data_IF_917118413791
#
_entry.id   IF_917118413791
#
_cell.length_a   1.000
_cell.length_b   1.000
_cell.length_c   1.000
_cell.angle_alpha   90.00
_cell.angle_beta   90.00
_cell.angle_gamma   90.00
#
_symmetry.space_group_name_H-M   'P 1'
#
loop_
_entity.id
_entity.type
_entity.pdbx_description
1 polymer ?
#
# COMPACT_ATOMS: atom_id res chain seq x y z
N UNK A 1 -26.59 5.76 3.52
CA UNK A 1 -25.44 5.25 3.41
C UNK A 1 -23.50 5.45 4.30
N UNK A 2 -23.73 5.82 5.77
CA UNK A 2 -23.38 6.73 6.42
C UNK A 2 -21.57 6.32 5.95
N UNK A 3 -21.02 7.52 6.13
CA UNK A 3 -19.56 7.59 6.01
C UNK A 3 -18.85 6.95 6.27
N UNK A 4 -18.77 6.13 7.87
CA UNK A 4 -17.54 5.32 8.62
C UNK A 4 -17.72 3.93 7.60
N UNK A 5 -18.81 3.58 6.94
CA UNK A 5 -18.64 2.56 6.28
C UNK A 5 -17.54 2.30 4.92
N UNK A 6 -17.61 3.31 4.26
CA UNK A 6 -16.87 3.32 3.17
C UNK A 6 -15.72 3.41 3.39
N UNK A 7 -15.26 4.32 4.19
CA UNK A 7 -13.69 4.41 4.59
C UNK A 7 -13.04 2.86 5.05
N UNK A 8 -14.11 1.92 6.55
CA UNK A 8 -13.69 0.62 6.78
C UNK A 8 -13.21 -0.09 5.57
N UNK A 9 -14.14 -0.06 4.50
CA UNK A 9 -14.34 -1.21 3.56
C UNK A 9 -12.91 -0.39 2.53
N UNK A 10 -12.19 0.78 2.55
CA UNK A 10 -11.24 0.67 1.81
C UNK A 10 -9.77 -0.09 2.53
N UNK A 11 -10.18 0.03 3.54
CA UNK A 11 -8.40 -0.27 4.69
C UNK A 11 -8.48 -1.93 4.49
N UNK A 12 -9.59 -2.58 4.78
CA UNK A 12 -10.38 -3.57 4.73
C UNK A 12 -9.85 -4.53 3.37
N UNK A 13 -10.35 -3.77 1.89
CA UNK A 13 -9.89 -4.34 0.71
C UNK A 13 -8.13 -4.25 0.56
N UNK A 14 -7.72 -3.00 1.01
CA UNK A 14 -5.85 -3.01 0.77
C UNK A 14 -5.56 -4.20 1.86
N UNK A 15 -5.99 -4.33 3.15
CA UNK A 15 -5.15 -5.76 3.62
C UNK A 15 -5.52 -6.82 3.00
N UNK A 16 -6.53 -7.14 2.13
CA UNK A 16 -6.92 -7.95 1.74
C UNK A 16 -6.33 -8.31 0.46
N UNK A 17 -5.88 -7.57 0.25
CA UNK A 17 -5.01 -7.44 -1.12
C UNK A 17 -3.59 -7.54 -1.42
N UNK A 18 -2.81 -6.60 -0.48
CA UNK A 18 -1.85 -6.90 0.21
C UNK A 18 -1.26 -8.63 0.87
N UNK A 19 -2.56 -8.73 1.55
CA UNK A 19 -2.15 -10.15 2.47
C UNK A 19 -2.25 -11.64 1.24
N UNK A 20 -3.57 -11.11 0.23
CA UNK A 20 -3.66 -12.90 -0.51
C UNK A 20 -2.71 -12.43 -1.49
N UNK A 21 -2.35 -11.26 -2.17
CA UNK A 21 -1.35 -10.75 -3.10
C UNK A 21 0.01 -12.00 -2.41
N UNK A 22 0.29 -11.03 -1.33
CA UNK A 22 1.68 -12.10 -0.80
C UNK A 22 1.39 -13.39 -0.72
N UNK A 23 0.37 -14.24 -0.19
CA UNK A 23 0.70 -15.59 -0.82
C UNK A 23 0.69 -16.25 -1.80
N UNK A 24 -0.62 -15.39 -2.82
CA UNK A 24 -0.50 -15.46 -4.56
C UNK A 24 1.25 -15.62 -5.48
N UNK A 25 1.94 -15.00 -4.59
CA UNK A 25 3.08 -14.67 -5.14
C UNK A 25 4.17 -15.16 -4.62
N UNK A 26 4.02 -16.03 -3.70
CA UNK A 26 4.70 -17.10 -3.04
C UNK A 26 4.11 -18.37 -3.66
N UNK A 27 2.82 -18.81 -3.50
CA UNK A 27 2.03 -19.98 -4.08
C UNK A 27 1.91 -20.36 -5.64
N UNK A 28 1.87 -18.74 -6.32
CA UNK A 28 1.46 -19.36 -7.44
C UNK A 28 2.61 -19.63 -8.64
N UNK A 29 3.24 -20.98 -9.12
CA UNK A 29 4.15 -20.92 -10.06
C UNK A 29 4.37 -20.26 -10.83
N UNK A 30 3.06 -20.03 -11.72
CA UNK A 30 2.88 -18.74 -12.94
C UNK A 30 2.53 -17.40 -12.51
N UNK A 31 3.84 -17.02 -11.97
CA UNK A 31 3.49 -15.90 -11.34
C UNK A 31 3.84 -14.77 -12.49
N UNK A 32 3.83 -15.06 -13.45
CA UNK A 32 3.05 -13.92 -14.75
C UNK A 32 1.36 -13.97 -14.84
N UNK A 33 0.63 -14.85 -14.25
CA UNK A 33 -0.71 -14.84 -13.81
C UNK A 33 -1.13 -14.04 -12.70
N UNK A 34 -0.22 -13.52 -11.52
CA UNK A 34 -0.46 -13.06 -10.72
C UNK A 34 -1.91 -11.72 -10.97
N UNK A 35 -1.86 -11.03 -11.89
CA UNK A 35 -2.54 -9.84 -11.56
C UNK A 35 -4.05 -10.41 -12.21
N UNK A 36 -3.94 -11.67 -13.47
CA UNK A 36 -5.07 -12.05 -13.50
C UNK A 36 -5.96 -12.38 -12.54
N UNK A 37 -5.60 -13.43 -12.09
CA UNK A 37 -5.64 -14.47 -10.60
C UNK A 37 -6.57 -13.52 -9.55
N UNK A 38 -5.65 -12.20 -9.27
CA UNK A 38 -5.85 -11.71 -7.80
C UNK A 38 -6.97 -10.85 -8.19
N UNK A 39 -7.14 -10.48 -9.63
CA UNK A 39 -8.44 -9.80 -10.28
C UNK A 39 -9.58 -10.85 -10.08
N UNK A 40 -9.59 -11.73 -10.55
CA UNK A 40 -10.53 -12.69 -10.85
C UNK A 40 -11.04 -13.01 -9.25
N UNK A 41 -10.49 -13.24 -8.45
CA UNK A 41 -10.80 -13.55 -7.20
C UNK A 41 -11.44 -12.42 -6.66
N UNK A 42 -11.06 -11.05 -7.08
CA UNK A 42 -11.68 -9.75 -6.12
C UNK A 42 -12.86 -9.61 -6.97
N UNK A 43 -13.35 -9.99 -7.96
CA UNK A 43 -14.26 -9.54 -9.32
C UNK A 43 -15.02 -10.99 -8.81
N UNK A 44 -15.04 -12.06 -8.19
CA UNK A 44 -15.65 -13.40 -7.10
C UNK A 44 -15.97 -12.80 -6.01
N UNK A 45 -15.60 -11.82 -5.32
CA UNK A 45 -15.83 -11.40 -4.00
C UNK A 45 -17.30 -10.21 -4.06
N UNK A 46 -18.53 -10.88 -4.14
CA UNK A 46 -19.76 -10.13 -3.86
C UNK A 46 -20.50 -10.44 -3.18
N UNK A 47 -21.49 -9.60 -2.83
CA UNK A 47 -22.26 -9.60 -1.75
C UNK A 47 -23.59 -9.77 -2.07
N UNK A 48 -24.54 -10.48 -1.27
CA UNK A 48 -25.95 -10.84 -1.49
C UNK A 48 -26.70 -10.44 -2.44
N UNK A 49 -26.29 -8.98 -2.65
CA UNK A 49 -26.92 -8.45 -4.24
C UNK A 49 -26.14 -7.67 -5.30
N UNK A 50 -25.02 -8.65 -5.79
CA UNK A 50 -24.40 -8.97 -6.43
C UNK A 50 -23.26 -7.71 -6.78
N UNK A 51 -23.33 -7.36 -5.42
CA UNK A 51 -21.97 -6.15 -5.40
C UNK A 51 -20.82 -6.15 -5.30
N UNK A 52 -20.04 -5.51 -6.00
CA UNK A 52 -18.53 -6.23 -5.72
C UNK A 52 -18.32 -5.62 -4.22
N UNK A 53 -17.83 -6.83 -3.17
CA UNK A 53 -17.60 -6.24 -1.98
C UNK A 53 -15.92 -5.13 -1.72
N UNK A 54 -15.24 -5.52 -2.42
CA UNK A 54 -13.94 -5.29 -2.97
C UNK A 54 -13.10 -4.88 -4.69
N UNK A 55 -13.37 -3.91 -4.66
CA UNK A 55 -12.76 -2.62 -5.52
C UNK A 55 -11.04 -2.88 -5.71
N UNK A 56 -10.55 -3.77 -6.69
CA UNK A 56 -8.81 -3.73 -6.98
C UNK A 56 -8.33 -2.40 -6.42
N UNK A 57 -7.85 -2.05 -5.91
CA UNK A 57 -6.91 -0.98 -5.21
C UNK A 57 -6.31 0.10 -5.98
N UNK A 58 -5.46 -0.89 -7.16
CA UNK A 58 -4.29 -1.03 -7.72
C UNK A 58 -4.54 -1.23 -8.83
N UNK A 59 -4.13 -0.25 -10.41
CA UNK A 59 -3.82 -1.44 -11.30
C UNK A 59 -3.00 -2.38 -11.71
N UNK A 60 -2.57 -2.65 -13.25
CA UNK A 60 -1.52 -3.77 -13.46
C UNK A 60 -0.32 -3.71 -12.78
N UNK A 61 0.40 -4.34 -12.07
CA UNK A 61 1.20 -4.00 -11.06
C UNK A 61 1.84 -5.62 -11.56
N UNK A 62 3.43 -5.20 -11.72
CA UNK A 62 4.32 -6.03 -11.84
C UNK A 62 4.97 -7.02 -10.29
N UNK A 63 5.21 -8.06 -10.41
CA UNK A 63 5.69 -8.75 -9.09
C UNK A 63 6.45 -7.29 -7.91
N UNK A 64 7.28 -6.70 -8.39
CA UNK A 64 8.35 -5.67 -7.57
C UNK A 64 7.86 -4.56 -7.61
N UNK A 65 6.50 -3.98 -8.21
CA UNK A 65 6.06 -2.69 -7.75
C UNK A 65 4.82 -3.33 -6.58
N UNK A 66 4.37 -4.65 -7.35
CA UNK A 66 3.36 -4.68 -5.48
C UNK A 66 4.32 -5.10 -4.75
N UNK A 67 5.38 -5.74 -4.47
CA UNK A 67 6.34 -5.56 -3.60
C UNK A 67 6.76 -4.08 -2.67
N UNK A 68 6.72 -3.44 -3.69
CA UNK A 68 7.07 -1.80 -2.73
C UNK A 68 5.97 -1.50 -2.52
N UNK A 69 4.80 -1.05 -3.02
CA UNK A 69 3.66 -1.07 -2.72
C UNK A 69 3.21 -1.72 -1.17
N UNK A 70 3.10 -2.95 -1.25
CA UNK A 70 3.27 -3.84 -0.11
C UNK A 70 3.82 -3.07 0.86
N UNK A 71 5.18 -2.76 1.00
CA UNK A 71 6.12 -2.56 1.48
C UNK A 71 6.01 -1.01 2.65
N UNK A 72 5.36 -0.38 1.19
CA UNK A 72 4.88 1.11 1.77
C UNK A 72 3.60 1.20 2.89
N UNK A 73 3.10 0.17 2.47
CA UNK A 73 1.18 0.01 3.12
C UNK A 73 1.87 -1.13 4.34
N UNK A 74 2.97 -1.51 4.41
CA UNK A 74 2.89 -2.49 5.66
C UNK A 74 4.14 -1.18 6.47
N UNK A 75 4.45 -0.67 6.17
CA UNK A 75 5.10 0.24 6.97
C UNK A 75 3.87 1.88 7.81
N UNK A 76 3.04 1.97 6.89
CA UNK A 76 1.71 2.56 7.30
C UNK A 76 1.04 2.28 8.26
N UNK A 77 0.97 0.56 8.07
CA UNK A 77 -0.17 0.39 9.39
C UNK A 77 1.20 0.23 10.32
N UNK A 78 2.27 -0.57 10.26
CA UNK A 78 3.02 -0.33 11.48
C UNK A 78 2.94 1.20 12.42
N UNK A 79 3.09 2.08 11.27
CA UNK A 79 3.19 3.02 12.15
C UNK A 79 1.93 3.58 12.74
N UNK A 80 0.47 3.31 12.06
CA UNK A 80 -0.75 3.59 13.08
C UNK A 80 -0.46 3.10 14.12
N UNK A 81 -0.02 1.04 14.25
CA UNK A 81 -0.19 0.58 15.57
C UNK A 81 0.66 1.00 16.79
N UNK A 82 1.98 1.71 16.27
CA UNK A 82 2.81 2.05 16.94
C UNK A 82 2.35 3.26 17.85
N UNK A 83 2.16 4.32 16.86
CA UNK A 83 1.25 5.23 17.41
C UNK A 83 0.36 5.21 18.58
N UNK A 84 -0.35 4.07 18.63
CA UNK A 84 -1.56 3.90 19.37
C UNK A 84 -0.75 3.37 20.62
N UNK A 85 0.38 2.28 20.13
CA UNK A 85 0.96 1.73 21.58
C UNK A 85 2.01 2.55 22.44
N UNK A 86 2.79 3.61 21.73
CA UNK A 86 3.47 4.75 22.71
C UNK A 86 2.44 5.36 23.24
N UNK A 87 1.53 5.66 23.07
CA UNK A 87 0.41 6.77 23.69
C UNK A 87 -0.03 6.25 24.62
N UNK A 88 0.27 4.67 25.02
CA UNK A 88 -0.29 3.95 26.58
C UNK A 88 0.68 3.86 27.16
N UNK A 89 0.28 3.88 28.46
CA UNK A 89 1.02 4.29 29.70
C UNK A 89 1.54 3.13 29.90
N UNK A 90 2.92 3.03 30.24
CA UNK A 90 3.74 2.00 31.18
C UNK A 90 4.45 1.18 29.82
N UNK A 91 4.84 1.47 28.66
CA UNK A 91 5.37 0.76 27.95
C UNK A 91 6.50 1.14 27.70
N UNK A 92 7.43 0.22 27.59
CA UNK A 92 9.02 -0.06 27.59
C UNK A 92 9.42 -0.06 26.09
N UNK A 93 10.03 0.91 25.50
CA UNK A 93 10.71 1.00 23.93
C UNK A 93 11.74 -0.13 24.57
N UNK A 94 11.62 -1.27 23.70
CA UNK A 94 12.68 -2.81 23.77
C UNK A 94 13.31 -2.45 22.62
N UNK A 95 14.36 -3.35 22.07
CA UNK A 95 14.89 -3.02 21.24
C UNK A 95 14.68 -3.73 19.66
N UNK A 96 13.53 -4.51 20.16
CA UNK A 96 13.39 -4.93 18.77
C UNK A 96 12.72 -4.14 18.43
N UNK A 97 11.54 -3.28 19.24
CA UNK A 97 10.55 -2.34 19.09
C UNK A 97 11.23 -1.17 18.03
N UNK A 98 12.83 -0.57 18.67
CA UNK A 98 13.29 0.24 18.00
C UNK A 98 14.00 -0.53 16.40
N UNK A 99 14.57 -1.58 16.62
CA UNK A 99 14.81 -2.23 14.86
C UNK A 99 13.61 -2.14 13.75
N UNK A 100 12.33 -2.31 14.58
CA UNK A 100 10.96 -2.12 13.29
C UNK A 100 10.91 -0.78 13.29
N UNK A 101 10.93 -0.10 14.09
CA UNK A 101 10.73 1.82 13.86
C UNK A 101 12.27 2.18 12.79
N UNK A 102 13.09 1.73 13.10
CA UNK A 102 14.27 2.02 12.42
C UNK A 102 14.11 1.61 10.80
N UNK A 103 13.77 0.25 10.79
CA UNK A 103 13.43 -0.26 9.20
C UNK A 103 12.28 0.29 8.11
N UNK A 104 11.37 0.79 9.09
CA UNK A 104 10.09 1.43 8.20
C UNK A 104 10.43 2.87 7.80
N UNK A 105 11.48 3.26 8.90
CA UNK A 105 12.19 5.34 9.07
C UNK A 105 12.87 4.43 7.63
N UNK A 106 13.68 3.81 7.37
CA UNK A 106 14.23 3.50 5.97
C UNK A 106 13.66 3.42 4.46
N UNK A 107 12.42 2.42 4.97
CA UNK A 107 12.19 2.27 4.00
C UNK A 107 10.96 3.63 3.63
N UNK A 108 10.57 4.21 4.22
CA UNK A 108 10.15 5.35 4.02
C UNK A 108 11.04 6.47 3.26
N UNK A 109 11.67 6.74 4.08
CA UNK A 109 13.10 8.00 3.26
C UNK A 109 13.46 7.31 2.09
N UNK A 110 13.41 5.91 1.55
CA UNK A 110 14.50 5.51 -0.22
C UNK A 110 12.93 5.76 -0.95
N UNK A 111 11.95 5.36 -0.38
CA UNK A 111 10.41 5.80 -1.67
C UNK A 111 10.18 7.32 -1.45
N UNK A 112 10.37 7.91 -0.49
CA UNK A 112 10.29 9.57 -0.81
C UNK A 112 11.49 9.88 -1.38
N UNK A 113 12.64 9.82 -1.30
CA UNK A 113 13.79 10.09 -2.00
C UNK A 113 13.62 9.50 -3.50
N UNK A 114 12.86 8.32 -3.80
CA UNK A 114 12.54 7.88 -5.20
C UNK A 114 11.73 8.81 -5.88
N UNK A 115 10.65 9.36 -4.92
CA UNK A 115 9.61 10.23 -5.61
C UNK A 115 9.83 11.60 -5.72
N UNK A 116 11.02 11.83 -4.76
CA UNK A 116 11.61 13.18 -5.58
C UNK A 116 12.28 13.63 -6.40
N UNK A 117 13.09 12.40 -6.89
CA UNK A 117 14.36 12.32 -7.63
C UNK A 117 12.88 11.95 -8.88
N UNK A 118 12.05 11.13 -9.36
CA UNK A 118 11.19 10.81 -10.37
C UNK A 118 10.47 12.43 -10.68
N UNK A 119 10.05 13.05 -9.44
CA UNK A 119 9.58 14.63 -9.30
C UNK A 119 10.11 15.60 -10.27
N UNK A 120 11.50 15.50 -10.13
CA UNK A 120 12.59 16.34 -10.38
C UNK A 120 12.74 16.02 -11.82
N UNK A 121 12.85 14.75 -11.93
CA UNK A 121 13.02 14.34 -13.50
C UNK A 121 11.98 14.96 -14.24
N UNK A 122 10.37 14.74 -13.75
CA UNK A 122 9.47 15.15 -14.33
C UNK A 122 9.64 16.34 -15.26
N UNK A 123 9.77 17.23 -14.03
CA UNK A 123 9.90 18.82 -14.29
C UNK A 123 11.08 19.12 -15.83
N UNK A 124 12.08 18.37 -15.47
CA UNK A 124 12.87 18.28 -16.70
C UNK A 124 12.73 17.77 -17.96
N UNK A 125 12.12 17.08 -18.07
CA UNK A 125 11.69 16.10 -18.88
C UNK A 125 10.16 16.38 -19.55
N UNK A 126 9.45 17.86 -19.49
CA UNK A 126 8.17 18.00 -19.87
C UNK A 126 7.25 17.34 -20.84
N UNK A 127 7.83 16.35 -21.61
CA UNK A 127 6.79 15.26 -22.92
C UNK A 127 6.69 14.04 -22.77
N UNK A 128 7.30 13.53 -21.76
CA UNK A 128 7.59 11.37 -21.53
C UNK A 128 6.50 11.21 -20.99
N UNK A 129 5.32 10.29 -21.44
CA UNK A 129 3.95 9.42 -21.37
C UNK A 129 3.41 9.06 -20.20
N UNK A 130 2.34 8.99 -20.26
CA UNK A 130 1.56 8.77 -19.14
C UNK A 130 1.44 8.12 -17.44
N UNK A 131 2.10 6.50 -18.48
CA UNK A 131 2.07 5.62 -17.04
C UNK A 131 3.31 5.79 -16.45
N UNK A 132 3.88 6.28 -16.74
CA UNK A 132 5.30 6.82 -15.26
C UNK A 132 4.42 7.74 -14.12
N UNK A 133 3.28 8.92 -15.16
CA UNK A 133 2.62 9.57 -13.93
C UNK A 133 1.69 8.70 -13.40
N UNK A 134 1.20 8.01 -13.59
CA UNK A 134 -0.24 7.20 -12.80
C UNK A 134 0.20 6.71 -11.70
N UNK A 135 1.40 5.83 -11.74
CA UNK A 135 2.64 4.97 -10.50
C UNK A 135 2.69 5.66 -9.57
N UNK A 136 3.28 7.20 -10.38
CA UNK A 136 4.00 8.20 -9.36
C UNK A 136 2.73 8.98 -8.90
N UNK A 137 1.48 9.11 -9.05
CA UNK A 137 0.89 9.65 -8.45
C UNK A 137 -0.17 8.87 -7.35
N UNK A 138 0.01 7.24 -7.97
CA UNK A 138 -0.52 6.57 -6.28
C UNK A 138 0.10 6.40 -5.57
N UNK A 139 1.89 6.12 -5.97
CA UNK A 139 2.68 5.84 -4.69
C UNK A 139 2.90 7.77 -4.33
N UNK A 140 2.27 8.34 -4.62
CA UNK A 140 2.90 9.94 -3.86
C UNK A 140 1.71 9.92 -2.75
N UNK A 141 0.04 9.19 -3.38
CA UNK A 141 -0.75 9.76 -2.65
C UNK A 141 -0.73 8.83 -1.48
N UNK A 142 -0.70 7.37 -1.69
CA UNK A 142 -0.22 6.82 -0.50
C UNK A 142 1.12 6.96 0.36
N UNK A 143 2.03 7.77 -0.19
CA UNK A 143 2.97 8.65 1.03
C UNK A 143 2.60 9.31 1.90
N UNK A 144 1.73 10.55 1.19
CA UNK A 144 1.08 11.67 1.33
C UNK A 144 -0.29 11.58 2.52
N UNK A 145 -0.78 10.21 2.03
CA UNK A 145 -2.38 9.61 3.12
C UNK A 145 -1.63 8.87 4.12
N UNK A 146 -0.39 8.29 4.30
CA UNK A 146 0.51 7.63 5.11
C UNK A 146 0.86 8.64 6.50
N UNK A 147 1.29 9.65 6.09
CA UNK A 147 2.10 11.02 6.45
C UNK A 147 0.87 12.33 7.62
N UNK A 148 0.00 13.05 6.14
CA UNK A 148 -0.98 13.96 6.83
C UNK A 148 -2.60 13.57 7.12
N UNK A 149 -2.91 12.53 6.89
CA UNK A 149 -4.27 12.25 7.37
C UNK A 149 -4.43 11.21 8.71
N UNK A 150 -3.65 10.50 9.12
CA UNK A 150 -3.31 9.76 10.05
C UNK A 150 -2.44 10.55 11.49
N UNK A 151 -2.17 11.97 11.50
CA UNK A 151 -1.98 13.03 12.46
C UNK A 151 -3.46 13.72 13.22
#
# INVERSE_FOLDING_TARGET
MNSLWSTLDSDLCNFLYFWLGNILLEKLNANFLFHEVILYLFDTLIDDKYQKICKLPHSLMLKKDFENFKLIFDCSQGYKSYSKHLLSPGMSCSNKYKSYLDTDTNNYKRFYNECEKKAIWKHKHKHEDDKSSEDYKEKKNFLWYSLYYNI
#
